data_IF_280461148677
#
_entry.id   IF_280461148677
#
_cell.length_a   1.000
_cell.length_b   1.000
_cell.length_c   1.000
_cell.angle_alpha   90.00
_cell.angle_beta   90.00
_cell.angle_gamma   90.00
#
_symmetry.space_group_name_H-M   'P 1'
#
loop_
_entity.id
_entity.type
_entity.pdbx_description
1 polymer ?
#
# COMPACT_ATOMS: atom_id res chain seq x y z
N UNK A 1 25.45 32.88 8.98
CA UNK A 1 25.43 34.21 8.11
C UNK A 1 23.67 33.86 7.38
N UNK A 2 22.72 33.77 8.08
CA UNK A 2 21.89 33.69 8.50
C UNK A 2 20.54 34.15 6.79
N UNK A 3 19.74 33.23 6.33
CA UNK A 3 18.91 33.41 5.49
C UNK A 3 18.75 32.73 4.20
N UNK A 4 17.08 31.74 4.52
CA UNK A 4 15.86 32.18 4.74
C UNK A 4 15.04 31.34 4.13
N UNK A 5 14.14 30.58 5.24
CA UNK A 5 12.86 29.35 4.82
C UNK A 5 11.84 30.31 4.04
N UNK A 6 10.63 30.20 3.34
CA UNK A 6 9.88 30.87 3.44
C UNK A 6 9.01 29.84 3.95
N UNK A 7 8.32 30.81 4.93
CA UNK A 7 6.86 30.36 5.60
C UNK A 7 5.70 30.66 5.02
N UNK A 8 4.92 29.67 4.54
CA UNK A 8 3.70 29.68 3.92
C UNK A 8 3.02 29.72 5.03
N UNK A 9 2.00 30.90 5.41
CA UNK A 9 1.45 30.94 6.69
C UNK A 9 -0.48 30.57 6.12
N UNK A 10 -1.03 29.81 7.02
CA UNK A 10 -2.24 29.77 6.78
C UNK A 10 -3.33 30.63 7.50
N UNK A 11 -3.60 31.08 7.16
CA UNK A 11 -4.82 32.16 7.92
C UNK A 11 -6.50 31.48 8.44
N UNK A 12 -6.19 31.05 9.75
CA UNK A 12 -7.56 30.31 10.49
C UNK A 12 -8.52 31.87 10.64
N UNK A 13 -9.79 31.72 9.79
CA UNK A 13 -10.56 32.65 10.51
C UNK A 13 -11.73 32.19 11.65
N UNK A 14 -11.98 32.46 12.31
CA UNK A 14 -13.00 32.34 13.30
C UNK A 14 -14.20 32.51 13.32
N UNK A 15 -15.19 32.14 13.76
CA UNK A 15 -16.59 31.87 13.40
C UNK A 15 -17.32 33.39 14.13
N UNK A 16 -18.32 34.02 13.78
CA UNK A 16 -19.23 35.03 14.80
C UNK A 16 -20.44 34.29 14.76
N UNK A 17 -21.15 34.11 15.56
CA UNK A 17 -22.60 33.89 15.70
C UNK A 17 -23.14 34.61 15.97
N UNK A 18 -24.36 35.45 15.12
CA UNK A 18 -25.50 36.08 15.71
C UNK A 18 -27.02 35.72 15.61
N UNK A 19 -27.70 35.52 16.93
CA UNK A 19 -28.52 35.21 16.91
C UNK A 19 -29.93 35.80 16.81
N UNK A 20 -30.83 35.66 15.88
CA UNK A 20 -31.72 36.66 15.90
C UNK A 20 -33.24 35.65 15.91
N UNK A 21 -34.34 35.91 16.99
CA UNK A 21 -35.43 35.11 17.18
C UNK A 21 -36.51 35.67 16.05
N UNK A 22 -37.13 34.89 15.68
CA UNK A 22 -38.63 35.67 15.61
C UNK A 22 -39.42 34.80 14.36
N UNK A 23 -40.32 33.98 14.31
CA UNK A 23 -41.40 34.05 13.38
C UNK A 23 -41.90 32.53 12.55
N UNK A 24 -42.34 31.91 13.47
CA UNK A 24 -43.19 30.46 12.74
C UNK A 24 -44.42 31.21 11.52
N UNK A 25 -44.31 30.62 10.60
CA UNK A 25 -44.86 30.97 9.08
C UNK A 25 -44.72 29.10 8.58
N UNK A 26 -46.02 28.70 8.57
CA UNK A 26 -45.68 27.05 8.17
C UNK A 26 -46.36 27.26 6.59
N UNK A 27 -45.16 27.23 5.64
CA UNK A 27 -45.37 27.01 4.22
C UNK A 27 -44.70 26.05 3.65
N UNK A 28 -45.49 24.92 3.08
CA UNK A 28 -44.84 23.55 2.47
C UNK A 28 -43.50 24.16 1.65
N UNK A 29 -42.14 23.44 2.46
CA UNK A 29 -41.63 23.38 0.93
C UNK A 29 -41.75 21.83 1.40
N UNK A 30 -42.11 21.46 -0.20
CA UNK A 30 -41.58 20.13 -1.21
C UNK A 30 -40.40 20.13 -0.91
N UNK A 31 -39.75 19.54 -0.22
CA UNK A 31 -38.33 18.90 -0.05
C UNK A 31 -38.69 17.82 -1.15
N UNK A 32 -38.30 17.84 -2.28
CA UNK A 32 -38.05 16.97 -3.10
C UNK A 32 -37.06 16.91 -2.89
N UNK A 33 -36.46 15.49 -1.67
CA UNK A 33 -35.64 14.79 -2.37
C UNK A 33 -35.69 13.49 -3.03
N UNK A 34 -35.13 13.71 -3.89
CA UNK A 34 -34.68 12.75 -4.93
C UNK A 34 -33.94 12.03 -4.50
N UNK A 35 -34.64 10.95 -3.95
CA UNK A 35 -33.87 9.54 -3.13
C UNK A 35 -33.18 9.27 -4.26
N UNK A 36 -31.45 9.34 -3.46
CA UNK A 36 -30.63 8.91 -4.60
C UNK A 36 -31.10 7.37 -4.49
N UNK A 37 -30.47 6.63 -5.74
CA UNK A 37 -31.09 5.25 -5.85
C UNK A 37 -29.96 4.55 -5.32
N UNK A 38 -30.35 3.42 -5.45
CA UNK A 38 -29.43 2.25 -4.45
C UNK A 38 -27.65 2.68 -4.98
N UNK A 39 -26.60 2.27 -3.89
CA UNK A 39 -25.23 2.42 -4.49
C UNK A 39 -24.92 1.36 -5.04
N UNK A 40 -23.56 1.15 -5.41
CA UNK A 40 -23.06 0.48 -5.87
C UNK A 40 -22.66 -0.79 -4.89
N UNK A 41 -22.38 -0.74 -3.94
CA UNK A 41 -21.95 -1.43 -2.48
C UNK A 41 -23.12 -2.18 -2.35
N UNK A 42 -24.36 -1.65 -2.34
CA UNK A 42 -25.76 -2.02 -2.44
C UNK A 42 -26.30 -2.76 -3.47
N UNK A 43 -26.50 -2.42 -4.29
CA UNK A 43 -27.24 -3.50 -5.21
C UNK A 43 -25.71 -4.54 -5.85
N UNK A 44 -24.74 -4.44 -5.47
CA UNK A 44 -23.61 -5.95 -5.48
C UNK A 44 -23.97 -6.53 -4.40
N UNK A 45 -24.91 -6.33 -3.03
CA UNK A 45 -25.20 -7.39 -2.54
C UNK A 45 -26.76 -8.07 -2.17
N UNK A 46 -27.71 -7.38 -3.28
CA UNK A 46 -28.79 -7.63 -3.40
C UNK A 46 -29.29 -8.29 -4.73
N UNK A 47 -28.48 -8.11 -5.75
CA UNK A 47 -28.57 -8.93 -6.93
C UNK A 47 -27.11 -9.43 -7.77
N UNK A 48 -26.18 -8.94 -6.93
CA UNK A 48 -25.03 -9.32 -8.22
C UNK A 48 -24.52 -7.91 -8.44
N UNK A 49 -23.21 -7.62 -8.34
CA UNK A 49 -22.47 -6.19 -8.92
C UNK A 49 -22.98 -5.79 -10.52
N UNK A 50 -24.05 -5.07 -10.62
CA UNK A 50 -23.92 -4.10 -11.80
C UNK A 50 -23.58 -2.62 -11.82
N UNK A 51 -23.78 -2.28 -12.68
CA UNK A 51 -23.30 -0.51 -12.81
C UNK A 51 -24.54 0.31 -13.39
N UNK A 52 -25.82 -0.60 -13.68
CA UNK A 52 -26.43 0.18 -14.65
C UNK A 52 -27.29 1.19 -13.61
N UNK A 53 -27.12 2.00 -12.48
CA UNK A 53 -27.67 3.29 -12.38
C UNK A 53 -27.51 4.20 -13.23
N UNK A 54 -28.21 4.90 -13.63
CA UNK A 54 -28.31 5.72 -15.07
C UNK A 54 -27.45 6.98 -14.68
N UNK A 55 -26.99 7.27 -13.42
CA UNK A 55 -26.11 8.51 -13.21
C UNK A 55 -24.42 7.86 -12.52
N UNK A 56 -24.28 6.66 -12.78
CA UNK A 56 -22.59 6.22 -12.64
C UNK A 56 -22.78 6.02 -14.36
N UNK A 57 -21.21 6.33 -14.05
CA UNK A 57 -20.34 6.10 -15.29
C UNK A 57 -19.75 4.59 -15.46
N UNK A 58 -19.44 4.33 -17.29
CA UNK A 58 -19.24 2.93 -17.49
C UNK A 58 -18.00 2.15 -16.42
N UNK A 59 -18.48 0.75 -16.27
CA UNK A 59 -17.68 0.40 -15.04
C UNK A 59 -15.90 0.63 -15.79
N UNK A 60 -14.59 0.63 -15.36
CA UNK A 60 -13.37 0.89 -15.54
C UNK A 60 -12.97 -0.80 -15.41
N UNK A 61 -14.04 -1.82 -14.71
CA UNK A 61 -12.86 -3.39 -15.32
C UNK A 61 -14.69 -3.90 -15.75
N UNK A 62 -13.98 -5.36 -15.71
CA UNK A 62 -15.35 -6.21 -15.74
C UNK A 62 -15.76 -6.42 -14.80
N UNK A 63 -16.73 -6.32 -14.20
CA UNK A 63 -17.92 -6.00 -12.84
C UNK A 63 -18.33 -8.46 -13.03
N UNK A 64 -17.67 -8.62 -14.28
CA UNK A 64 -18.59 -10.52 -14.12
C UNK A 64 -17.15 -10.93 -13.33
N UNK A 65 -16.09 -10.54 -13.63
CA UNK A 65 -14.67 -11.31 -13.00
C UNK A 65 -15.07 -11.00 -11.74
N UNK A 66 -15.53 -9.92 -10.92
CA UNK A 66 -15.27 -9.65 -9.76
C UNK A 66 -15.74 -10.48 -8.72
N UNK A 67 -14.94 -11.15 -7.72
CA UNK A 67 -15.17 -12.62 -6.56
C UNK A 67 -15.64 -11.92 -5.72
N UNK A 68 -16.53 -12.90 -5.00
CA UNK A 68 -17.20 -11.94 -3.69
C UNK A 68 -16.12 -13.14 -2.68
N UNK A 69 -14.81 -12.40 -2.33
CA UNK A 69 -14.93 -13.36 -0.73
C UNK A 69 -15.34 -13.17 0.18
N UNK A 70 -16.51 -12.48 0.69
CA UNK A 70 -16.90 -12.42 1.46
C UNK A 70 -18.91 -11.83 1.44
N UNK A 71 -19.46 -12.31 2.08
CA UNK A 71 -20.85 -12.08 1.71
C UNK A 71 -21.60 -10.58 2.44
N UNK A 72 -20.89 -10.12 2.99
CA UNK A 72 -21.53 -8.94 3.43
C UNK A 72 -19.95 -7.70 3.41
N UNK A 73 -19.95 -6.41 3.50
CA UNK A 73 -18.58 -5.28 3.66
C UNK A 73 -19.05 -5.83 4.58
N UNK A 74 -17.69 -5.54 5.36
CA UNK A 74 -16.85 -5.12 7.11
C UNK A 74 -16.51 -6.29 7.85
N UNK A 75 -16.95 -7.26 6.77
CA UNK A 75 -17.17 -9.06 7.75
C UNK A 75 -15.12 -9.00 8.07
N UNK A 76 -14.49 -8.36 7.09
CA UNK A 76 -13.01 -8.41 7.79
C UNK A 76 -13.26 -6.41 8.27
N UNK A 77 -13.46 -6.31 9.27
CA UNK A 77 -13.43 -5.01 9.66
C UNK A 77 -12.40 -3.93 9.74
N UNK A 78 -11.95 -2.87 9.00
CA UNK A 78 -11.50 -1.92 9.17
C UNK A 78 -10.90 -1.61 10.37
N UNK A 79 -9.52 -0.73 10.29
CA UNK A 79 -9.03 0.26 11.68
C UNK A 79 -9.84 1.36 11.62
N UNK A 80 -10.73 1.93 12.08
CA UNK A 80 -11.40 3.21 12.21
C UNK A 80 -10.58 4.21 12.75
N UNK A 81 -10.41 3.89 14.12
CA UNK A 81 -9.78 4.68 15.47
C UNK A 81 -8.44 3.60 15.66
N UNK A 82 -7.29 4.04 15.09
CA UNK A 82 -6.14 3.70 15.59
C UNK A 82 -6.16 3.90 16.59
N UNK A 83 -4.65 3.64 17.06
CA UNK A 83 -4.37 3.68 18.20
C UNK A 83 -3.05 3.25 18.17
N UNK A 84 -2.00 4.05 18.63
CA UNK A 84 -0.38 3.88 18.56
C UNK A 84 -0.11 3.75 19.78
N UNK A 85 1.58 2.97 19.80
CA UNK A 85 2.24 3.12 20.98
C UNK A 85 3.69 3.18 20.63
N UNK A 86 5.08 3.45 21.25
CA UNK A 86 6.18 3.62 20.75
C UNK A 86 6.74 2.89 20.48
N UNK A 87 8.12 2.78 20.37
CA UNK A 87 8.92 1.11 19.68
C UNK A 87 8.96 0.01 21.35
N UNK A 88 8.89 0.85 22.12
CA UNK A 88 9.54 0.58 23.64
C UNK A 88 8.13 0.19 24.00
N UNK A 89 7.05 0.36 24.02
CA UNK A 89 5.70 0.16 24.35
C UNK A 89 5.12 -1.36 23.63
N UNK A 90 5.66 -1.68 22.27
CA UNK A 90 5.37 -2.36 21.76
C UNK A 90 6.34 -3.70 22.16
N UNK A 91 7.37 -3.09 22.77
CA UNK A 91 8.46 -4.60 23.09
C UNK A 91 8.90 -5.80 22.60
N UNK A 92 8.58 -7.00 23.07
CA UNK A 92 8.83 -8.10 21.95
C UNK A 92 7.66 -9.03 21.55
N UNK A 93 6.93 -7.92 21.53
CA UNK A 93 5.03 -8.56 20.88
C UNK A 93 5.41 -8.48 19.41
N UNK A 94 5.99 -7.78 19.08
CA UNK A 94 6.39 -7.70 17.74
C UNK A 94 8.04 -8.20 17.29
N UNK A 95 8.11 -9.54 16.85
CA UNK A 95 9.50 -10.17 16.56
C UNK A 95 10.08 -9.13 15.37
N UNK A 96 11.33 -9.18 15.52
CA UNK A 96 12.47 -8.18 14.34
C UNK A 96 12.22 -9.00 13.50
N UNK A 97 11.98 -10.04 13.00
CA UNK A 97 11.87 -10.04 11.15
C UNK A 97 10.25 -9.70 10.75
N UNK A 98 9.26 -9.92 11.66
CA UNK A 98 8.26 -9.50 11.19
C UNK A 98 8.33 -8.08 10.32
N UNK A 99 6.86 -8.52 9.05
CA UNK A 99 6.49 -7.39 8.22
C UNK A 99 5.88 -6.17 8.74
N UNK A 100 6.36 -4.82 8.93
CA UNK A 100 5.32 -3.71 8.71
C UNK A 100 5.53 -3.05 8.13
N UNK A 101 4.25 -2.21 7.34
CA UNK A 101 4.32 -1.07 6.45
C UNK A 101 4.86 -0.03 7.09
N UNK A 102 5.61 0.65 6.11
CA UNK A 102 6.29 2.02 7.10
C UNK A 102 5.36 3.17 5.75
N UNK A 103 4.91 3.98 6.44
CA UNK A 103 4.04 5.09 5.84
C UNK A 103 4.64 6.46 6.30
N UNK A 104 5.18 7.36 5.79
CA UNK A 104 5.84 8.61 5.96
C UNK A 104 5.22 9.88 5.24
N UNK A 105 4.28 10.83 6.09
CA UNK A 105 3.75 11.96 5.65
C UNK A 105 4.37 12.80 6.55
N UNK A 106 5.21 14.01 5.94
CA UNK A 106 5.65 15.25 6.55
C UNK A 106 7.20 14.17 7.47
N UNK A 107 7.13 14.59 8.41
CA UNK A 107 8.00 14.25 9.40
C UNK A 107 8.09 13.16 10.44
N UNK A 108 6.45 12.49 9.92
CA UNK A 108 5.60 11.33 11.00
C UNK A 108 5.96 10.04 10.20
N UNK A 109 6.69 9.19 10.45
CA UNK A 109 6.91 8.26 10.44
C UNK A 109 6.09 7.06 11.17
N UNK A 110 5.27 6.00 10.54
CA UNK A 110 4.18 5.18 11.62
C UNK A 110 4.61 3.70 10.56
N UNK A 111 4.71 2.92 11.44
CA UNK A 111 4.28 1.45 11.25
C UNK A 111 3.12 0.75 11.65
N UNK A 112 3.28 -0.14 10.10
CA UNK A 112 1.36 -0.97 10.58
C UNK A 112 1.81 -2.17 10.57
N UNK A 113 1.89 -3.25 11.57
CA UNK A 113 2.46 -4.38 11.50
C UNK A 113 1.29 -5.28 10.59
N UNK A 114 1.94 -6.06 10.11
CA UNK A 114 1.44 -6.99 8.86
C UNK A 114 0.33 -7.90 9.96
N UNK A 115 0.92 -8.16 10.96
CA UNK A 115 0.03 -9.02 11.95
C UNK A 115 -1.35 -8.47 12.33
N UNK A 116 -1.21 -7.37 12.57
CA UNK A 116 -2.69 -6.83 12.53
C UNK A 116 -2.90 -6.69 11.53
N UNK A 117 -2.31 -6.23 9.75
CA UNK A 117 -3.25 -5.28 8.94
C UNK A 117 -3.82 -6.78 8.04
N UNK A 118 -3.27 -7.86 7.96
CA UNK A 118 -3.48 -9.34 7.67
C UNK A 118 -5.19 -9.45 8.13
N UNK A 119 -5.53 -8.88 9.36
CA UNK A 119 -7.12 -9.20 10.02
C UNK A 119 -7.81 -8.11 9.65
N UNK A 120 -7.23 -7.31 9.12
CA UNK A 120 -8.09 -5.99 9.25
C UNK A 120 -7.85 -5.14 7.70
N UNK A 121 -7.30 -5.59 6.83
CA UNK A 121 -6.58 -4.84 5.31
C UNK A 121 -6.82 -3.79 5.17
N UNK A 122 -6.85 -2.73 6.20
CA UNK A 122 -7.60 -1.30 5.67
C UNK A 122 -7.00 -0.45 7.07
N UNK A 123 -6.42 0.60 6.85
CA UNK A 123 -6.38 1.17 8.74
C UNK A 123 -6.87 2.88 7.81
N UNK A 124 -7.71 3.31 8.73
CA UNK A 124 -8.25 4.71 8.36
C UNK A 124 -7.61 5.80 8.98
N UNK A 125 -6.19 6.40 8.46
CA UNK A 125 -5.63 7.35 9.51
C UNK A 125 -5.44 8.44 9.40
N UNK A 126 -4.72 9.33 10.32
CA UNK A 126 -4.27 10.78 9.77
C UNK A 126 -2.83 10.87 10.63
N UNK A 127 -1.97 11.13 9.62
CA UNK A 127 -0.82 11.17 9.86
C UNK A 127 -0.41 12.98 9.54
N UNK A 128 0.07 13.88 10.46
CA UNK A 128 0.76 15.49 10.47
C UNK A 128 -0.74 15.88 9.64
N UNK A 129 -1.73 15.54 10.09
CA UNK A 129 -3.04 16.39 9.74
C UNK A 129 -3.62 15.79 8.51
N UNK A 130 -2.88 14.63 7.39
CA UNK A 130 -3.17 14.29 6.44
C UNK A 130 -4.03 12.72 6.62
N UNK A 131 -5.56 12.67 6.29
CA UNK A 131 -5.98 11.53 6.24
C UNK A 131 -5.70 10.71 4.77
N UNK A 132 -5.03 9.75 5.51
CA UNK A 132 -4.66 8.48 4.79
C UNK A 132 -5.64 7.29 5.04
N UNK A 133 -5.17 6.25 3.70
CA UNK A 133 -5.52 4.66 4.10
C UNK A 133 -4.44 4.04 3.78
N UNK A 134 -4.20 3.19 4.63
CA UNK A 134 -3.21 2.20 4.70
C UNK A 134 -3.70 0.79 5.04
N UNK A 135 -2.95 0.20 3.73
CA UNK A 135 -4.05 -0.64 3.17
C UNK A 135 -2.83 -2.32 2.87
N UNK A 136 -3.44 -3.50 2.79
CA UNK A 136 -2.54 -4.33 3.03
C UNK A 136 -3.60 -5.46 2.42
N UNK A 137 -3.27 -6.31 1.04
CA UNK A 137 -3.75 -7.20 0.39
C UNK A 137 -2.90 -8.10 1.09
N UNK A 138 -3.51 -9.69 1.36
CA UNK A 138 -2.63 -10.73 2.00
C UNK A 138 -2.58 -11.61 0.61
N UNK A 139 -3.95 -11.51 -0.24
CA UNK A 139 -3.89 -12.60 -1.24
C UNK A 139 -2.76 -12.22 -2.24
N UNK A 140 -2.26 -10.64 -2.47
CA UNK A 140 -1.82 -10.03 -3.18
C UNK A 140 -0.29 -9.69 -3.16
N UNK A 141 0.01 -10.07 -1.58
CA UNK A 141 1.28 -9.34 -0.27
C UNK A 141 1.67 -8.14 -1.22
N UNK A 142 0.55 -7.30 -1.15
CA UNK A 142 0.77 -5.68 -1.21
C UNK A 142 0.43 -4.96 -0.41
N UNK A 143 1.77 -4.08 0.22
CA UNK A 143 1.37 -2.97 0.71
C UNK A 143 0.99 -1.39 0.52
N UNK A 144 -0.35 -0.88 0.41
CA UNK A 144 -0.11 0.84 -0.34
C UNK A 144 -0.92 1.44 0.64
N UNK A 145 -0.42 3.08 0.29
CA UNK A 145 -1.05 3.55 1.05
C UNK A 145 -1.58 4.90 0.29
N UNK A 146 -2.47 5.84 0.74
CA UNK A 146 -3.12 6.54 -0.07
C UNK A 146 -3.68 7.79 0.67
N UNK A 147 -3.77 9.28 0.41
CA UNK A 147 -3.96 10.31 0.76
C UNK A 147 -6.01 10.34 0.82
N UNK A 148 -6.68 10.16 1.70
CA UNK A 148 -7.88 9.75 1.31
C UNK A 148 -8.81 11.06 1.52
N UNK A 149 -8.32 11.77 0.46
CA UNK A 149 -8.84 13.29 0.57
C UNK A 149 -10.10 13.02 -0.84
N UNK A 150 -11.16 12.95 -1.29
CA UNK A 150 -11.84 13.36 -2.35
C UNK A 150 -13.07 14.36 -2.16
N UNK A 151 -12.56 15.01 -3.76
CA UNK A 151 -13.65 16.08 -3.56
C UNK A 151 -13.16 17.34 -2.10
N UNK A 152 -11.87 17.01 -2.25
CA UNK A 152 -11.45 17.84 -1.12
C UNK A 152 -12.07 17.96 0.30
N UNK A 153 -12.87 16.41 0.57
CA UNK A 153 -13.40 16.19 1.94
C UNK A 153 -12.55 14.90 2.30
N UNK A 154 -11.96 14.86 3.80
CA UNK A 154 -12.07 13.53 3.84
C UNK A 154 -13.11 12.04 3.74
N UNK A 155 -12.64 11.55 3.65
CA UNK A 155 -13.26 9.79 3.58
C UNK A 155 -12.30 8.98 3.95
N UNK A 156 -13.23 7.91 4.25
CA UNK A 156 -12.89 6.56 4.83
C UNK A 156 -13.00 5.70 4.20
N UNK A 157 -12.49 4.15 3.86
CA UNK A 157 -12.70 2.93 3.27
C UNK A 157 -13.16 2.27 4.55
N UNK A 158 -13.92 1.28 4.08
CA UNK A 158 -14.04 -0.30 4.14
C UNK A 158 -13.88 -1.19 3.32
N UNK A 159 -13.68 -2.49 3.64
CA UNK A 159 -13.45 -3.78 3.39
C UNK A 159 -14.76 -4.24 2.28
N UNK A 160 -14.78 -4.28 1.20
CA UNK A 160 -16.03 -4.48 0.51
C UNK A 160 -16.52 -5.99 0.47
N UNK A 161 -15.28 -6.69 0.49
CA UNK A 161 -15.94 -8.23 0.89
C UNK A 161 -15.97 -8.27 -0.50
N UNK A 162 -15.48 -7.67 -1.67
CA UNK A 162 -15.40 -8.28 -3.07
C UNK A 162 -13.72 -8.19 -3.49
N UNK A 163 -13.42 -9.13 -4.53
CA UNK A 163 -12.04 -9.07 -4.79
C UNK A 163 -11.95 -9.12 -6.44
N UNK A 164 -10.99 -7.88 -7.35
CA UNK A 164 -10.87 -7.93 -8.79
C UNK A 164 -9.34 -8.51 -8.87
N UNK A 165 -9.36 -9.44 -9.42
CA UNK A 165 -7.77 -10.28 -9.44
C UNK A 165 -7.33 -10.59 -8.39
N UNK A 166 -8.00 -10.94 -7.82
CA UNK A 166 -7.48 -11.64 -6.05
C UNK A 166 -6.97 -10.14 -5.31
N UNK A 167 -7.01 -9.03 -6.09
CA UNK A 167 -6.80 -7.70 -5.20
C UNK A 167 -8.10 -7.33 -4.01
N UNK A 168 -7.91 -7.10 -3.06
CA UNK A 168 -8.81 -6.20 -2.38
C UNK A 168 -9.83 -5.45 -3.30
N UNK A 169 -10.87 -4.79 -3.46
CA UNK A 169 -11.44 -4.06 -3.58
C UNK A 169 -11.99 -3.16 -2.20
N UNK A 170 -11.87 -1.85 -2.37
CA UNK A 170 -12.30 -1.10 -0.83
C UNK A 170 -13.91 -0.35 -2.09
N UNK A 171 -13.92 0.05 -0.69
CA UNK A 171 -15.41 0.88 -1.06
C UNK A 171 -15.48 2.10 0.23
N UNK A 172 -15.53 3.27 -0.49
CA UNK A 172 -15.63 4.84 0.44
C UNK A 172 -16.43 4.91 1.02
N UNK A 173 -16.66 4.92 2.37
CA UNK A 173 -17.80 4.80 3.35
C UNK A 173 -19.37 6.01 2.56
N UNK A 174 -19.23 7.30 1.99
CA UNK A 174 -19.65 8.60 1.51
C UNK A 174 -20.42 8.33 0.26
N UNK A 175 -20.19 7.57 -0.72
CA UNK A 175 -21.01 7.11 -1.61
C UNK A 175 -20.64 5.85 -2.12
N UNK A 176 -20.46 4.69 -1.24
CA UNK A 176 -20.39 3.28 -1.51
C UNK A 176 -19.72 3.05 -3.05
N UNK A 177 -18.84 3.85 -3.61
CA UNK A 177 -18.31 3.72 -4.78
C UNK A 177 -17.31 2.72 -4.73
N UNK A 178 -16.72 1.92 -5.68
CA UNK A 178 -15.41 0.47 -5.34
C UNK A 178 -14.60 0.83 -5.98
N UNK A 179 -13.42 0.55 -5.13
CA UNK A 179 -11.90 1.53 -5.63
C UNK A 179 -10.95 0.32 -5.43
N UNK A 180 -10.09 -0.09 -6.34
CA UNK A 180 -9.35 -0.72 -6.30
C UNK A 180 -7.74 -0.39 -5.74
N UNK A 181 -7.85 -1.47 -4.26
CA UNK A 181 -6.68 -1.35 -3.65
C UNK A 181 -4.97 -1.13 -4.17
N UNK A 182 -5.20 -1.94 -5.46
CA UNK A 182 -4.20 -2.48 -6.23
C UNK A 182 -3.64 -0.77 -7.13
N UNK A 183 -4.50 -0.07 -7.47
CA UNK A 183 -4.47 1.13 -8.14
C UNK A 183 -4.69 2.25 -7.77
N UNK A 184 -6.09 2.38 -6.59
CA UNK A 184 -6.43 3.46 -6.46
C UNK A 184 -7.41 4.25 -6.87
N UNK A 185 -8.02 3.47 -8.13
CA UNK A 185 -8.82 3.72 -9.01
C UNK A 185 -10.29 3.91 -8.50
N UNK A 186 -11.23 4.17 -8.12
CA UNK A 186 -12.63 3.96 -8.51
C UNK A 186 -13.30 3.88 -9.95
N UNK A 187 -13.83 2.39 -9.54
CA UNK A 187 -14.23 1.47 -10.84
C UNK A 187 -15.53 1.08 -10.67
N UNK A 188 -16.07 0.88 -9.86
CA UNK A 188 -17.85 0.90 -9.74
C UNK A 188 -18.33 2.34 -9.22
N UNK A 189 -19.60 2.63 -9.65
CA UNK A 189 -20.42 3.76 -8.52
C UNK A 189 -20.21 4.89 -9.34
N UNK A 190 -20.41 6.24 -8.34
CA UNK A 190 -20.65 7.41 -8.46
C UNK A 190 -19.53 8.20 -8.65
N UNK A 191 -18.22 7.09 -8.00
CA UNK A 191 -16.76 8.33 -8.43
C UNK A 191 -16.24 7.36 -9.57
N UNK A 192 -16.48 6.70 -10.54
CA UNK A 192 -15.98 6.18 -11.65
C UNK A 192 -15.13 6.79 -11.89
N UNK A 193 -13.58 6.53 -12.37
CA UNK A 193 -12.62 7.53 -12.86
C UNK A 193 -11.92 8.27 -12.11
N UNK A 194 -12.15 8.48 -10.40
CA UNK A 194 -11.64 9.08 -9.40
C UNK A 194 -10.23 8.29 -9.24
N UNK A 195 -9.00 9.33 -9.01
CA UNK A 195 -7.79 8.14 -8.70
C UNK A 195 -7.49 9.03 -7.30
N UNK A 196 -6.97 7.82 -7.02
CA UNK A 196 -6.06 8.59 -5.24
C UNK A 196 -4.56 8.78 -5.11
N UNK A 197 -4.29 9.69 -4.69
CA UNK A 197 -2.94 10.13 -4.89
C UNK A 197 -2.36 9.30 -4.02
N UNK A 198 -1.23 8.62 -4.62
CA UNK A 198 -0.66 7.89 -3.20
C UNK A 198 0.93 8.01 -2.63
N UNK A 199 0.80 7.47 -1.79
CA UNK A 199 1.49 8.17 -0.64
C UNK A 199 2.60 6.93 -0.54
N UNK A 200 4.08 7.22 -0.51
CA UNK A 200 5.06 5.92 -0.65
C UNK A 200 4.69 4.98 0.62
N UNK A 201 4.69 4.51 0.60
CA UNK A 201 4.25 2.71 1.56
C UNK A 201 5.50 1.75 1.57
N UNK A 202 6.39 1.65 1.97
CA UNK A 202 6.88 0.00 2.05
C UNK A 202 6.81 -1.39 3.22
N UNK A 203 7.39 -2.50 2.63
CA UNK A 203 6.86 -3.46 3.59
C UNK A 203 8.19 -3.46 3.40
N UNK A 204 8.98 -3.61 5.63
CA UNK A 204 10.27 -3.91 5.52
C UNK A 204 9.83 -4.46 6.85
N UNK A 205 11.15 -5.10 7.59
CA UNK A 205 10.83 -5.64 8.90
C UNK A 205 11.23 -4.83 10.29
N UNK A 206 10.68 -5.64 11.56
CA UNK A 206 10.51 -4.89 12.17
C UNK A 206 11.67 -4.19 12.83
N UNK A 207 12.71 -4.72 12.95
CA UNK A 207 14.16 -4.63 13.03
C UNK A 207 14.48 -3.17 12.22
N UNK A 208 14.67 -3.14 10.99
CA UNK A 208 14.58 -2.12 9.42
C UNK A 208 13.69 -0.95 10.57
N UNK A 209 12.68 -0.98 10.69
CA UNK A 209 11.98 0.06 11.36
C UNK A 209 12.73 0.60 12.83
N UNK A 210 12.69 0.03 13.61
CA UNK A 210 13.35 0.19 14.48
C UNK A 210 14.53 1.15 14.34
N UNK A 211 15.42 1.13 13.48
CA UNK A 211 16.76 1.45 13.14
C UNK A 211 16.82 2.70 12.54
N UNK A 212 15.86 3.07 11.54
CA UNK A 212 15.30 4.03 10.70
C UNK A 212 14.69 4.72 11.53
N UNK A 213 13.71 4.94 12.25
CA UNK A 213 12.66 5.34 12.59
C UNK A 213 12.68 5.42 14.43
N UNK A 214 13.88 5.66 14.83
CA UNK A 214 13.98 5.80 16.60
C UNK A 214 12.65 6.43 17.53
N UNK A 215 12.01 7.18 16.85
CA UNK A 215 10.88 8.07 17.26
C UNK A 215 9.11 7.84 16.38
N UNK A 216 9.55 7.02 15.91
CA UNK A 216 8.24 6.11 15.19
C UNK A 216 7.42 5.96 16.05
N UNK A 217 6.08 5.78 15.69
CA UNK A 217 5.09 5.20 16.34
C UNK A 217 4.45 4.08 15.34
N UNK A 218 3.88 2.92 16.39
CA UNK A 218 3.72 1.52 15.26
C UNK A 218 1.83 1.77 16.13
N UNK A 219 1.06 1.21 14.87
CA UNK A 219 -0.16 0.74 15.09
C UNK A 219 -0.37 -0.76 16.47
N UNK A 220 -0.91 0.26 17.34
CA UNK A 220 -1.14 -0.88 18.49
C UNK A 220 -2.62 -1.10 18.39
N UNK A 221 -2.55 -2.60 19.37
CA UNK A 221 -4.23 -3.19 20.13
C UNK A 221 -4.59 -3.25 21.52
N UNK A 222 -5.33 -2.87 21.90
CA UNK A 222 -5.36 -3.57 23.66
C UNK A 222 -5.72 -4.67 23.46
N UNK A 223 -5.95 -5.66 22.40
CA UNK A 223 -5.91 -6.77 22.59
C UNK A 223 -4.45 -7.15 21.54
N UNK A 224 -3.42 -7.68 22.09
CA UNK A 224 -2.41 -7.89 21.24
C UNK A 224 -2.13 -9.43 21.01
N UNK A 225 -2.83 -10.27 22.13
CA UNK A 225 -2.97 -11.51 22.10
C UNK A 225 -3.76 -12.32 21.18
N UNK A 226 -4.92 -11.56 20.15
CA UNK A 226 -5.31 -11.94 19.13
C UNK A 226 -4.68 -11.87 17.77
N UNK A 227 -3.55 -11.61 17.85
CA UNK A 227 -2.91 -11.47 16.52
C UNK A 227 -1.80 -12.18 16.44
N UNK A 228 -1.31 -12.59 15.22
CA UNK A 228 0.52 -13.35 14.95
C UNK A 228 -0.02 -14.61 14.65
N UNK A 229 -1.42 -15.28 14.50
CA UNK A 229 -1.81 -16.10 13.61
C UNK A 229 -2.32 -15.30 11.58
N UNK A 230 -1.73 -16.41 10.78
CA UNK A 230 -2.05 -16.39 9.35
C UNK A 230 -3.13 -16.84 9.23
N UNK A 231 -4.19 -15.54 8.94
CA UNK A 231 -5.62 -16.20 8.59
C UNK A 231 -5.64 -16.67 6.91
N UNK A 232 -4.67 -17.09 6.59
CA UNK A 232 -4.74 -16.80 5.24
C UNK A 232 -3.82 -18.06 5.18
N UNK A 233 -3.51 -18.95 6.10
CA UNK A 233 -2.51 -20.07 5.79
C UNK A 233 -3.17 -21.67 5.53
N UNK A 234 -4.42 -21.31 5.04
CA UNK A 234 -5.06 -22.49 4.71
C UNK A 234 -5.53 -22.02 2.97
N UNK A 235 -5.03 -20.95 2.31
CA UNK A 235 -5.11 -20.42 0.98
C UNK A 235 -3.91 -21.18 -0.02
N UNK A 236 -3.41 -21.84 0.35
CA UNK A 236 -2.80 -22.68 -0.10
C UNK A 236 -3.20 -23.39 -0.78
N UNK A 237 -2.46 -24.42 -2.08
CA UNK A 237 -3.15 -25.27 -3.08
C UNK A 237 -2.01 -26.20 -2.76
N UNK A 238 -2.97 -28.07 -2.42
CA UNK A 238 -2.65 -29.05 -1.94
C UNK A 238 -1.50 -29.03 -0.90
N UNK A 239 -2.36 -28.57 0.37
CA UNK A 239 -1.82 -28.76 1.55
C UNK A 239 0.06 -27.43 1.36
N UNK A 240 0.21 -27.00 0.81
CA UNK A 240 1.14 -26.13 0.93
C UNK A 240 1.08 -24.51 1.16
N UNK A 241 1.27 -23.74 1.93
CA UNK A 241 1.75 -22.34 2.45
C UNK A 241 1.05 -21.72 1.17
N UNK A 242 0.86 -20.27 1.34
CA UNK A 242 -0.36 -19.57 0.31
C UNK A 242 1.34 -18.75 -0.23
N UNK A 243 1.93 -18.36 0.27
CA UNK A 243 3.49 -17.63 -0.74
C UNK A 243 4.52 -19.45 -0.77
N UNK A 244 3.91 -20.17 -1.15
CA UNK A 244 4.70 -21.43 -2.44
C UNK A 244 4.76 -20.88 -3.71
N UNK A 245 6.01 -20.43 -3.92
CA UNK A 245 5.98 -20.86 -5.18
C UNK A 245 5.17 -21.88 -6.30
N UNK A 246 4.51 -21.18 -7.24
CA UNK A 246 3.75 -21.90 -7.83
C UNK A 246 2.25 -21.97 -7.63
N UNK A 247 2.19 -21.86 -6.57
CA UNK A 247 0.72 -21.95 -5.82
C UNK A 247 -0.86 -21.27 -6.85
N UNK A 248 -1.76 -22.09 -6.84
CA UNK A 248 -2.50 -21.74 -7.73
C UNK A 248 -2.96 -20.08 -7.07
N UNK A 249 -2.93 -18.58 -7.48
CA UNK A 249 -4.14 -17.68 -6.78
C UNK A 249 -5.60 -18.11 -6.09
N UNK A 250 -5.50 -17.77 -4.90
CA UNK A 250 -6.89 -18.31 -4.50
C UNK A 250 -7.53 -17.00 -5.04
N UNK A 251 -9.20 -17.25 -5.18
CA UNK A 251 -10.00 -16.54 -5.96
C UNK A 251 -9.69 -15.65 -6.61
N UNK A 252 -8.60 -15.88 -7.87
CA UNK A 252 -8.45 -15.73 -8.51
C UNK A 252 -9.27 -15.66 -9.91
N UNK A 253 -9.61 -14.73 -10.70
CA UNK A 253 -10.73 -14.80 -11.79
C UNK A 253 -10.09 -13.33 -12.80
N UNK A 254 -8.69 -14.35 -13.16
CA UNK A 254 -7.82 -13.51 -14.33
C UNK A 254 -7.20 -14.43 -15.36
N UNK A 255 -6.33 -13.68 -15.67
CA UNK A 255 -5.08 -14.93 -16.65
C UNK A 255 -4.04 -14.74 -16.27
N UNK A 256 -3.63 -15.89 -15.84
CA UNK A 256 -1.97 -15.25 -15.29
C UNK A 256 -1.09 -15.52 -16.51
N UNK A 257 -0.12 -14.74 -15.91
CA UNK A 257 0.79 -14.59 -17.32
C UNK A 257 1.85 -15.66 -16.66
N UNK A 258 2.38 -16.45 -17.68
CA UNK A 258 3.41 -17.33 -17.69
C UNK A 258 4.86 -16.67 -17.49
N UNK A 259 5.20 -15.53 -17.92
CA UNK A 259 7.09 -15.04 -17.96
C UNK A 259 6.92 -15.41 -16.17
N UNK A 260 6.81 -15.81 -15.35
CA UNK A 260 6.77 -16.26 -13.73
C UNK A 260 5.56 -16.59 -13.49
N UNK A 261 6.50 -17.41 -12.62
CA UNK A 261 5.00 -18.20 -11.47
C UNK A 261 4.31 -17.67 -10.37
N UNK A 262 3.11 -18.00 -10.09
CA UNK A 262 2.03 -16.85 -9.71
C UNK A 262 2.78 -15.97 -8.84
N UNK A 263 2.93 -17.34 -7.89
CA UNK A 263 3.49 -16.32 -6.07
C UNK A 263 4.87 -15.88 -5.79
N UNK A 264 5.10 -15.71 -7.46
CA UNK A 264 6.75 -15.33 -7.96
C UNK A 264 6.53 -13.66 -6.79
N UNK A 265 7.36 -13.83 -6.16
CA UNK A 265 7.81 -11.89 -5.49
C UNK A 265 7.93 -11.31 -6.35
N UNK A 266 7.90 -9.97 -6.73
CA UNK A 266 8.21 -9.20 -6.97
C UNK A 266 8.67 -7.52 -6.66
N UNK A 267 9.15 -6.86 -6.78
CA UNK A 267 9.08 -5.10 -6.90
C UNK A 267 8.49 -4.33 -7.99
N UNK A 268 7.56 -3.85 -8.19
CA UNK A 268 7.00 -3.65 -9.44
C UNK A 268 7.07 -1.97 -9.28
N UNK A 269 7.24 -1.38 -10.77
CA UNK A 269 6.99 -0.11 -10.69
C UNK A 269 6.23 0.22 -11.52
N UNK A 270 5.72 1.46 -11.69
CA UNK A 270 4.68 1.64 -12.87
C UNK A 270 4.70 3.30 -12.71
N UNK A 271 5.30 3.88 -13.54
CA UNK A 271 5.66 5.05 -13.49
C UNK A 271 5.67 5.40 -15.35
N UNK A 272 4.82 6.83 -15.49
CA UNK A 272 4.67 7.33 -17.15
C UNK A 272 3.62 6.44 -18.23
N UNK A 273 3.08 5.18 -17.63
CA UNK A 273 2.67 4.53 -18.26
C UNK A 273 3.15 3.51 -18.79
N UNK A 274 4.30 3.28 -18.47
CA UNK A 274 5.38 2.13 -18.36
C UNK A 274 5.03 1.28 -16.94
N UNK A 275 5.65 0.11 -17.19
CA UNK A 275 5.85 -0.82 -16.06
C UNK A 275 6.83 -1.55 -16.11
N UNK A 276 7.81 -1.72 -15.19
CA UNK A 276 8.75 -2.98 -14.69
C UNK A 276 8.28 -3.62 -13.20
N UNK A 277 9.05 -4.79 -13.46
CA UNK A 277 9.22 -5.64 -12.21
C UNK A 277 10.05 -6.42 -12.21
N UNK A 278 10.79 -6.13 -11.09
CA UNK A 278 12.12 -7.47 -10.63
C UNK A 278 11.39 -8.21 -9.45
N UNK A 279 12.09 -9.67 -10.03
CA UNK A 279 11.53 -10.58 -9.38
C UNK A 279 12.52 -10.96 -7.91
N UNK A 280 12.44 -11.00 -6.69
CA UNK A 280 12.98 -11.62 -5.83
C UNK A 280 14.12 -12.21 -5.97
N UNK A 281 14.01 -13.25 -6.98
CA UNK A 281 15.19 -13.83 -7.53
C UNK A 281 16.68 -12.86 -8.43
N UNK A 282 16.32 -12.17 -8.77
CA UNK A 282 16.89 -11.12 -9.15
C UNK A 282 17.85 -9.84 -7.77
N UNK A 283 16.52 -9.04 -7.15
CA UNK A 283 16.52 -8.70 -6.07
C UNK A 283 17.58 -9.44 -4.57
N UNK A 284 17.22 -10.56 -4.57
CA UNK A 284 17.66 -11.15 -3.41
C UNK A 284 19.08 -12.12 -3.57
N UNK A 285 20.34 -11.55 -2.85
CA UNK A 285 21.52 -12.06 -2.89
C UNK A 285 22.33 -11.74 -1.33
N UNK A 286 22.50 -12.52 -0.86
CA UNK A 286 23.58 -12.30 0.33
C UNK A 286 22.82 -11.78 1.59
N UNK A 287 22.89 -10.46 1.96
CA UNK A 287 22.45 -9.77 3.29
C UNK A 287 21.85 -8.66 2.72
N UNK A 288 22.57 -7.64 1.63
CA UNK A 288 21.69 -6.58 0.82
C UNK A 288 22.22 -6.67 -0.80
N UNK A 289 21.79 -6.29 -1.47
CA UNK A 289 22.34 -6.29 -2.83
C UNK A 289 21.58 -4.64 -3.64
N UNK A 290 22.06 -4.27 -4.60
CA UNK A 290 21.25 -3.59 -5.36
C UNK A 290 21.47 -3.60 -6.85
N UNK A 291 20.32 -3.53 -7.29
CA UNK A 291 20.02 -3.62 -9.11
C UNK A 291 19.52 -2.54 -9.70
N UNK A 292 20.26 -2.22 -10.66
CA UNK A 292 20.17 -0.79 -11.13
C UNK A 292 18.93 -1.27 -12.51
N UNK A 293 18.21 -0.36 -12.60
CA UNK A 293 16.65 -0.47 -13.47
C UNK A 293 16.98 0.73 -14.71
N UNK A 294 15.37 0.23 -15.49
CA UNK A 294 14.93 1.77 -16.37
C UNK A 294 13.47 1.23 -16.22
N UNK A 295 12.73 2.50 -16.66
CA UNK A 295 11.18 2.82 -16.45
C UNK A 295 10.97 3.33 -17.37
N UNK A 296 10.11 3.26 -18.26
CA UNK A 296 10.17 4.05 -19.89
C UNK A 296 11.72 4.58 -19.62
N UNK A 297 11.70 5.99 -19.42
CA UNK A 297 13.15 6.51 -19.59
C UNK A 297 13.72 7.23 -18.15
N UNK A 298 13.28 6.15 -17.60
CA UNK A 298 13.40 6.89 -16.07
C UNK A 298 14.19 5.95 -15.57
N UNK A 299 15.89 6.32 -15.01
CA UNK A 299 16.60 5.42 -14.37
C UNK A 299 16.52 5.11 -12.61
N UNK A 300 16.41 3.74 -12.37
CA UNK A 300 15.93 4.10 -11.24
C UNK A 300 17.19 3.04 -10.42
N UNK A 301 17.22 2.40 -8.83
CA UNK A 301 18.17 1.98 -8.13
C UNK A 301 17.03 1.30 -7.15
N UNK A 302 16.89 -0.58 -7.32
CA UNK A 302 16.11 -0.87 -6.46
C UNK A 302 17.14 -1.46 -5.78
N UNK A 303 17.29 -1.32 -3.95
CA UNK A 303 17.96 -1.83 -3.21
C UNK A 303 17.19 -2.69 -2.58
N UNK A 304 17.76 -3.95 -1.88
CA UNK A 304 16.97 -5.10 -1.12
C UNK A 304 17.95 -4.85 -0.15
N UNK A 305 17.41 -5.71 0.94
CA UNK A 305 17.84 -6.65 2.10
C UNK A 305 17.50 -7.70 2.88
N UNK A 306 18.35 -8.49 3.54
CA UNK A 306 17.80 -9.16 4.01
C UNK A 306 17.55 -9.10 5.65
N UNK A 307 15.88 -9.47 5.96
CA UNK A 307 15.67 -9.36 7.33
C UNK A 307 14.30 -9.78 7.49
N UNK A 308 13.17 -9.19 6.24
CA UNK A 308 12.05 -9.33 6.89
C UNK A 308 11.18 -10.71 6.27
N UNK A 309 10.52 -10.99 7.42
CA UNK A 309 9.71 -12.84 7.29
C UNK A 309 8.53 -12.42 6.31
N UNK A 310 8.57 -13.22 5.61
CA UNK A 310 6.67 -13.75 4.89
C UNK A 310 6.28 -13.84 6.19
N UNK A 311 4.63 -13.25 6.19
CA UNK A 311 3.41 -13.18 6.92
C UNK A 311 2.75 -14.13 6.08
N UNK A 312 2.98 -15.03 5.14
CA UNK A 312 2.05 -15.47 4.65
C UNK A 312 2.78 -16.99 4.00
N UNK A 313 4.11 -17.51 5.10
CA UNK A 313 5.00 -18.87 4.51
C UNK A 313 4.27 -19.62 5.49
N UNK A 314 3.38 -19.56 6.65
CA UNK A 314 2.93 -20.92 7.38
C UNK A 314 1.95 -20.25 8.03
N UNK A 315 1.55 -21.04 9.06
CA UNK A 315 0.11 -20.86 10.28
C UNK A 315 0.52 -19.73 11.27
N UNK A 316 1.64 -19.57 11.55
CA UNK A 316 1.88 -18.05 12.03
C UNK A 316 2.83 -17.38 11.46
N UNK A 317 2.90 -15.70 11.38
CA UNK A 317 3.46 -15.15 10.65
C UNK A 317 4.60 -14.81 11.08
N UNK A 318 5.57 -15.39 11.93
CA UNK A 318 6.69 -15.60 12.08
C UNK A 318 7.48 -16.92 11.83
N UNK A 319 7.03 -17.33 10.56
CA UNK A 319 7.29 -18.63 10.63
C UNK A 319 8.77 -19.26 9.39
N UNK A 320 9.97 -17.58 9.68
CA UNK A 320 10.76 -17.40 9.44
C UNK A 320 11.24 -17.79 7.57
N UNK A 321 10.46 -17.11 7.15
CA UNK A 321 10.86 -17.81 5.37
C UNK A 321 11.47 -16.01 5.40
N UNK A 322 12.55 -16.03 4.79
CA UNK A 322 13.17 -14.80 4.53
C UNK A 322 12.56 -14.14 3.46
N UNK A 323 12.29 -12.94 2.88
CA UNK A 323 11.88 -12.37 1.87
C UNK A 323 12.14 -11.54 1.51
N UNK A 324 12.76 -10.84 2.22
CA UNK A 324 14.02 -9.18 2.30
C UNK A 324 12.96 -8.34 2.10
N UNK A 325 13.25 -6.70 2.31
CA UNK A 325 13.03 -5.59 2.31
C UNK A 325 13.34 -4.73 0.89
N UNK A 326 12.50 -4.12 0.05
CA UNK A 326 12.79 -3.40 -1.03
C UNK A 326 12.60 -1.76 -0.59
N UNK A 327 13.71 -0.98 -1.51
CA UNK A 327 13.31 0.26 -1.18
C UNK A 327 13.84 1.01 -3.48
N UNK A 328 12.97 1.50 -3.86
CA UNK A 328 13.15 2.11 -5.03
C UNK A 328 13.41 3.59 -5.43
N UNK A 329 14.22 4.02 -5.52
CA UNK A 329 14.93 5.06 -6.18
C UNK A 329 15.47 5.78 -7.46
N UNK A 330 15.04 6.99 -7.49
CA UNK A 330 16.01 7.62 -8.34
C UNK A 330 16.92 7.99 -7.72
N UNK A 331 18.10 7.08 -8.81
CA UNK A 331 19.68 7.48 -8.46
C UNK A 331 20.25 8.78 -8.50
N UNK A 332 19.79 10.05 -8.23
CA UNK A 332 20.51 11.11 -8.40
C UNK A 332 20.21 12.00 -7.08
N UNK A 333 21.53 12.75 -6.74
CA UNK A 333 21.70 13.58 -5.79
C UNK A 333 21.68 14.92 -6.62
N UNK A 334 21.12 15.76 -5.68
CA UNK A 334 22.06 17.00 -6.26
C UNK A 334 22.04 17.54 -8.05
N UNK A 335 21.12 16.94 -8.80
CA UNK A 335 21.65 16.70 -10.07
C UNK A 335 22.41 15.63 -10.77
N UNK A 336 23.41 15.28 -9.81
CA UNK A 336 24.20 14.17 -9.96
C UNK A 336 24.07 12.99 -10.26
N UNK A 337 24.11 11.44 -11.72
CA UNK A 337 23.76 10.75 -11.17
C UNK A 337 24.79 9.56 -10.19
N UNK A 338 23.89 9.03 -9.15
CA UNK A 338 24.63 8.04 -8.40
C UNK A 338 24.84 6.31 -8.98
N UNK A 339 26.03 5.97 -8.52
CA UNK A 339 26.15 4.32 -8.54
C UNK A 339 26.54 4.18 -7.38
N UNK A 340 25.72 2.63 -6.97
CA UNK A 340 25.69 1.88 -5.61
C UNK A 340 26.22 0.82 -5.74
N UNK A 341 26.60 0.23 -4.69
CA UNK A 341 27.18 -1.15 -4.24
C UNK A 341 26.48 -1.71 -3.25
N UNK A 342 26.20 -2.56 -2.68
CA UNK A 342 26.22 -3.48 -1.74
C UNK A 342 27.27 -3.83 -0.51
N UNK A 343 27.37 -3.43 0.53
CA UNK A 343 28.55 -3.92 1.22
C UNK A 343 27.45 -4.58 2.48
N UNK A 344 28.02 -5.79 3.04
CA UNK A 344 27.56 -6.40 3.95
C UNK A 344 25.70 -6.05 3.98
N UNK A 345 25.33 -5.53 4.94
CA UNK A 345 23.79 -5.45 4.98
C UNK A 345 23.26 -3.70 4.72
N UNK A 346 24.23 -3.21 4.16
CA UNK A 346 24.10 -1.72 4.09
C UNK A 346 24.27 -1.35 2.41
N UNK A 347 24.01 -0.06 1.27
CA UNK A 347 24.37 0.02 0.36
C UNK A 347 25.97 1.76 0.53
N UNK A 348 26.30 1.60 -0.30
CA UNK A 348 27.35 2.68 -0.25
C UNK A 348 27.57 3.24 -2.04
N UNK A 349 27.51 4.21 -2.00
CA UNK A 349 27.75 5.16 -3.14
C UNK A 349 29.17 5.39 -4.00
N UNK A 350 29.53 4.94 -4.92
CA UNK A 350 30.72 4.93 -5.69
C UNK A 350 31.22 6.48 -5.46
N UNK A 351 30.66 7.64 -5.61
CA UNK A 351 31.35 8.95 -6.08
C UNK A 351 32.04 9.38 -4.92
N UNK A 352 30.96 8.68 -3.20
CA UNK A 352 31.27 9.90 -2.35
C UNK A 352 31.59 9.33 -0.86
N UNK A 353 31.34 7.31 -1.46
CA UNK A 353 31.41 6.21 -0.15
C UNK A 353 30.54 6.74 1.07
N UNK A 354 29.80 7.50 0.88
CA UNK A 354 28.37 7.50 1.47
C UNK A 354 27.71 5.91 1.84
N UNK A 355 27.48 6.03 3.20
CA UNK A 355 26.55 4.57 3.55
C UNK A 355 25.26 5.15 3.18
N UNK A 356 24.58 4.40 3.13
CA UNK A 356 22.54 4.43 2.78
C UNK A 356 22.11 3.41 3.28
N UNK A 357 20.89 3.61 3.92
CA UNK A 357 20.56 2.62 4.35
C UNK A 357 18.81 1.93 3.39
N UNK A 358 18.38 0.89 4.12
CA UNK A 358 16.96 0.45 2.71
C UNK A 358 16.10 1.34 2.87
N UNK A 359 16.14 2.47 2.76
CA UNK A 359 14.91 3.94 2.85
C UNK A 359 15.98 4.96 1.79
N UNK A 360 16.91 5.04 1.48
CA UNK A 360 17.66 5.87 0.49
C UNK A 360 18.39 7.03 1.48
N UNK A 361 17.50 7.09 2.73
CA UNK A 361 18.89 7.96 3.53
C UNK A 361 20.53 7.53 3.73
N UNK A 362 21.11 8.09 3.43
CA UNK A 362 22.55 8.25 3.39
C UNK A 362 22.50 8.63 5.02
N UNK A 363 22.95 7.46 5.84
CA UNK A 363 23.45 7.39 7.23
C UNK A 363 24.82 8.06 7.85
N UNK A 364 26.01 7.82 6.99
CA UNK A 364 27.29 8.56 7.53
C UNK A 364 27.73 8.13 6.34
N UNK A 365 28.76 9.67 5.74
CA UNK A 365 30.01 9.59 5.17
C UNK A 365 29.61 11.38 4.66
N UNK A 366 30.16 11.74 3.38
CA UNK A 366 30.28 13.08 2.77
C UNK A 366 28.56 13.53 2.53
N UNK A 367 27.39 12.22 2.25
CA UNK A 367 26.21 12.79 1.89
C UNK A 367 25.31 12.69 3.27
N UNK A 368 25.48 12.20 4.18
CA UNK A 368 24.69 12.04 5.83
C UNK A 368 24.07 13.01 5.90
N UNK A 369 22.75 12.53 5.90
CA UNK A 369 21.88 13.09 5.99
C UNK A 369 20.55 13.79 4.77
N UNK A 370 20.84 13.35 3.66
CA UNK A 370 20.42 13.59 2.24
C UNK A 370 19.60 12.03 2.21
N UNK A 371 18.73 12.01 1.37
CA UNK A 371 17.59 11.08 0.87
C UNK A 371 17.76 11.47 0.02
N UNK A 372 17.73 9.73 -0.87
CA UNK A 372 17.02 9.45 -2.19
C UNK A 372 15.71 9.94 -2.21
N UNK A 373 15.35 10.60 -3.81
CA UNK A 373 13.72 10.57 -4.22
C UNK A 373 13.47 9.28 -4.47
N UNK A 374 12.33 9.05 -3.67
CA UNK A 374 11.71 7.47 -3.45
C UNK A 374 11.04 7.25 -4.72
N UNK A 375 10.74 6.65 -5.38
CA UNK A 375 9.82 5.90 -7.00
C UNK A 375 8.76 4.84 -6.00
N UNK A 376 7.52 5.23 -6.32
CA UNK A 376 6.32 4.42 -5.44
C UNK A 376 6.59 2.87 -6.38
N UNK A 377 7.03 1.82 -5.61
CA UNK A 377 7.05 0.59 -5.82
C UNK A 377 5.55 -0.23 -5.29
N UNK A 378 5.58 -0.91 -5.74
CA UNK A 378 4.55 -2.30 -5.23
C UNK A 378 5.38 -3.35 -4.85
N UNK A 379 5.67 -4.13 -3.51
CA UNK A 379 6.38 -5.65 -3.51
C UNK A 379 4.86 -6.66 -4.04
N UNK A 380 4.81 -7.11 -4.32
CA UNK A 380 3.84 -8.34 -4.76
C UNK A 380 3.86 -9.56 -5.36
N UNK A 381 3.00 -10.43 -5.44
CA UNK A 381 2.67 -11.83 -6.26
C UNK A 381 2.60 -11.52 -7.74
N UNK A 382 3.49 -11.85 -8.41
CA UNK A 382 3.62 -11.94 -10.16
C UNK A 382 2.08 -11.87 -10.83
N UNK A 383 1.54 -12.95 -10.46
CA UNK A 383 0.08 -13.10 -10.71
C UNK A 383 -0.89 -11.53 -10.63
N UNK A 384 -0.48 -11.51 -9.32
CA UNK A 384 -1.45 -10.24 -9.32
C UNK A 384 -0.90 -8.43 -10.03
N UNK A 385 0.55 -8.32 -9.96
CA UNK A 385 1.21 -7.72 -11.04
C UNK A 385 0.90 -7.61 -12.18
N UNK A 386 1.17 -8.54 -12.83
CA UNK A 386 1.19 -8.88 -14.20
C UNK A 386 -0.69 -8.77 -14.76
N UNK A 387 -1.59 -8.96 -13.41
CA UNK A 387 -2.55 -8.32 -13.95
C UNK A 387 -3.55 -7.14 -14.38
N UNK A 388 -2.38 -6.08 -13.43
CA UNK A 388 -2.68 -4.75 -13.43
C UNK A 388 -2.26 -4.21 -14.66
N UNK A 389 -0.69 -4.34 -14.78
CA UNK A 389 0.15 -4.35 -15.68
C UNK A 389 0.57 -5.29 -17.00
N UNK A 390 -0.51 -5.91 -17.91
CA UNK A 390 0.30 -7.19 -18.67
C UNK A 390 1.35 -6.39 -19.55
N UNK A 391 1.62 -5.74 -20.00
CA UNK A 391 2.42 -4.99 -20.52
C UNK A 391 3.64 -4.93 -20.11
N UNK A 392 3.59 -5.07 -18.25
CA UNK A 392 5.01 -5.09 -17.52
C UNK A 392 6.52 -5.28 -18.23
N UNK A 393 7.52 -5.11 -17.88
CA UNK A 393 8.78 -5.75 -18.39
C UNK A 393 9.37 -6.57 -17.20
N UNK A 394 8.96 -7.68 -17.66
CA UNK A 394 9.83 -8.54 -16.06
C UNK A 394 11.18 -8.80 -16.80
N UNK A 395 11.74 -8.69 -15.27
CA UNK A 395 13.47 -8.29 -15.19
C UNK A 395 13.59 -9.66 -14.42
N UNK A 396 14.93 -10.77 -14.70
CA UNK A 396 14.87 -11.96 -14.51
C UNK A 396 16.23 -12.59 -13.93
N UNK A 397 16.71 -13.95 -13.25
CA UNK A 397 18.08 -13.96 -12.94
C UNK A 397 18.90 -13.91 -13.71
N UNK A 398 18.82 -13.89 -15.38
CA UNK A 398 19.91 -13.73 -16.39
C UNK A 398 20.19 -12.32 -16.85
N UNK A 399 19.75 -11.64 -15.81
CA UNK A 399 19.47 -10.37 -16.59
C UNK A 399 18.12 -9.78 -17.92
N UNK A 400 17.74 -10.96 -18.69
CA UNK A 400 16.48 -11.24 -19.37
C UNK A 400 15.77 -10.72 -19.21
N UNK A 401 15.39 -9.65 -19.66
CA UNK A 401 14.18 -8.68 -20.12
C UNK A 401 13.35 -9.68 -20.92
N UNK A 402 12.12 -10.08 -20.58
CA UNK A 402 10.80 -10.91 -20.89
C UNK A 402 9.94 -9.77 -21.20
N UNK A 403 9.37 -9.87 -22.99
CA UNK A 403 8.98 -8.90 -23.38
C UNK A 403 7.61 -9.17 -22.60
#
# INVERSE_FOLDING_TARGET
MFRGLPIVAVVLALVAAACASGGATTQGRDDAATAAGPTALAVAYEGGLSNDHPDFATPLIDVTRVAYGLQAPDLIPSVDQPTFSTIEEIGDWLPDEEAVVIVTVGEQARAYPVRILISHEIVNDEIDGTPVAVTYCPLCNSALAFVSIVDGRPTTFGVSGMLFNSALIMYDRETESLWLHYTGEAVVGERVGDQLERVPASLVSWAEFKENHPEGMVLDSADRGRYGGNAYANAGSRGAAYDTLGSEPFLFNGITDPRAQSMQRVAGVALDGEATAWTLSVLAGGAATVTDGVVGNQPVVVFWTSGQSSALAGREINSGVVVGSTGVFLPVVDGVAMEFDAEGDHFVDRATSSTWNIEGVAVSGPLEGTALERVPHVDSFWFAWSSYWPETKLVTIDGTLLP
#
